data_IF_691000000775
#
_entry.id   IF_691000000775
#
_cell.length_a   1.000
_cell.length_b   1.000
_cell.length_c   1.000
_cell.angle_alpha   90.00
_cell.angle_beta   90.00
_cell.angle_gamma   90.00
#
_symmetry.space_group_name_H-M   'P 1'
#
loop_
_entity.id
_entity.type
_entity.pdbx_description
1 polymer ?
#
# COMPACT_ATOMS: atom_id res chain seq x y z
N UNK A 1 9.19 13.34 13.34
CA UNK A 1 10.19 13.52 14.73
C UNK A 1 11.69 13.76 14.47
N UNK A 2 11.61 15.25 14.42
CA UNK A 2 12.71 15.81 13.73
C UNK A 2 13.54 16.92 15.14
N UNK A 3 12.17 17.09 16.25
CA UNK A 3 13.18 18.19 17.82
C UNK A 3 14.41 17.00 17.96
N UNK A 4 15.70 17.74 17.96
CA UNK A 4 16.65 17.50 18.60
C UNK A 4 16.62 16.96 20.34
N UNK A 5 16.00 17.93 21.29
CA UNK A 5 16.04 17.34 22.62
C UNK A 5 15.15 16.19 22.58
N UNK A 6 13.73 16.00 22.08
CA UNK A 6 13.28 14.73 21.80
C UNK A 6 14.25 13.44 21.81
N UNK A 7 14.92 13.74 20.77
CA UNK A 7 15.87 12.77 20.35
C UNK A 7 16.97 12.54 21.63
N UNK A 8 17.70 13.72 21.88
CA UNK A 8 18.37 13.14 23.12
C UNK A 8 17.99 12.31 24.21
N UNK A 9 16.79 12.68 24.42
CA UNK A 9 15.75 12.24 25.85
C UNK A 9 15.54 11.04 24.95
N UNK A 10 15.10 10.38 23.99
CA UNK A 10 15.12 8.71 23.94
C UNK A 10 16.23 8.27 23.71
N UNK A 11 17.62 8.56 23.26
CA UNK A 11 18.82 7.98 23.55
C UNK A 11 19.31 8.05 24.71
N UNK A 12 18.92 8.50 26.12
CA UNK A 12 19.10 8.56 27.51
C UNK A 12 18.34 7.78 28.04
N UNK A 13 16.88 7.02 27.51
CA UNK A 13 16.21 6.51 28.20
C UNK A 13 15.90 4.86 27.88
N UNK A 14 16.43 5.10 25.89
CA UNK A 14 16.25 3.81 25.13
C UNK A 14 17.47 3.24 24.96
N UNK A 15 18.34 4.19 24.67
CA UNK A 15 19.81 3.82 24.12
C UNK A 15 19.63 4.01 22.23
N UNK A 16 18.43 4.82 21.78
CA UNK A 16 18.59 4.83 20.11
C UNK A 16 19.69 6.00 20.09
N UNK A 17 20.51 5.75 19.29
CA UNK A 17 21.07 6.76 19.00
C UNK A 17 20.63 8.32 18.01
N UNK A 18 20.75 9.14 18.71
CA UNK A 18 20.54 10.50 18.34
C UNK A 18 20.52 11.19 16.88
N UNK A 19 21.90 10.00 16.03
CA UNK A 19 21.59 10.18 14.56
C UNK A 19 21.01 9.98 14.27
N UNK A 20 20.63 9.00 14.53
CA UNK A 20 19.77 7.91 13.43
C UNK A 20 18.71 8.62 13.12
N UNK A 21 18.27 9.08 11.70
CA UNK A 21 17.37 9.28 11.34
C UNK A 21 15.73 8.42 11.58
N UNK A 22 15.16 9.12 11.59
CA UNK A 22 13.48 8.50 12.76
C UNK A 22 12.42 9.04 11.40
N UNK A 23 11.87 7.41 11.29
CA UNK A 23 10.86 7.71 9.77
C UNK A 23 10.01 8.46 10.48
N UNK A 24 9.56 9.33 8.94
CA UNK A 24 8.22 10.47 9.18
C UNK A 24 6.70 9.05 9.01
N UNK A 25 5.99 8.95 9.70
CA UNK A 25 4.87 8.61 9.71
C UNK A 25 3.92 9.73 9.83
N UNK A 26 2.86 9.35 8.45
CA UNK A 26 1.37 9.69 8.33
C UNK A 26 0.37 9.53 8.78
N UNK A 27 -0.50 9.94 9.23
CA UNK A 27 -1.22 9.73 9.96
C UNK A 27 -2.85 9.14 9.02
N UNK A 28 -3.50 7.54 9.32
CA UNK A 28 -4.02 6.94 8.82
C UNK A 28 -3.41 6.26 7.15
N UNK A 29 -4.50 5.65 6.77
CA UNK A 29 -3.85 4.82 5.89
C UNK A 29 -3.77 5.19 4.18
N UNK A 30 -2.62 5.47 3.62
CA UNK A 30 -2.50 5.42 2.30
C UNK A 30 -3.56 5.36 1.71
N UNK A 31 -4.61 4.57 1.64
CA UNK A 31 -5.36 4.32 0.50
C UNK A 31 -6.55 4.94 1.03
N UNK A 32 -6.93 6.22 2.32
CA UNK A 32 -7.74 7.10 2.00
C UNK A 32 -7.02 8.43 0.91
N UNK A 33 -5.76 8.69 1.38
CA UNK A 33 -5.19 9.85 0.80
C UNK A 33 -5.42 9.64 -0.55
N UNK A 34 -5.04 8.34 -1.00
CA UNK A 34 -4.23 7.87 -2.70
C UNK A 34 -5.87 8.12 -3.22
N UNK A 35 -7.01 7.52 -2.25
CA UNK A 35 -8.36 7.38 -3.25
C UNK A 35 -8.78 9.16 -3.73
N UNK A 36 -8.66 10.11 -2.38
CA UNK A 36 -8.44 11.58 -2.73
C UNK A 36 -7.92 11.97 -3.97
N UNK A 37 -6.52 11.62 -3.79
CA UNK A 37 -5.42 12.36 -4.85
C UNK A 37 -6.33 11.79 -6.28
N UNK A 38 -6.59 10.47 -6.45
CA UNK A 38 -7.30 9.95 -7.69
C UNK A 38 -8.56 11.03 -7.62
N UNK A 39 -9.25 10.97 -7.06
CA UNK A 39 -10.77 11.81 -6.99
C UNK A 39 -10.74 13.17 -7.47
N UNK A 40 -9.81 13.83 -6.60
CA UNK A 40 -9.40 15.55 -7.51
C UNK A 40 -8.57 15.34 -8.85
N UNK A 41 -8.61 14.19 -9.20
CA UNK A 41 -7.89 14.45 -10.69
C UNK A 41 -8.35 13.84 -11.66
N UNK A 42 -9.67 13.34 -11.45
CA UNK A 42 -10.77 12.80 -12.34
C UNK A 42 -10.23 11.55 -13.04
N UNK A 43 -11.05 10.94 -13.94
CA UNK A 43 -10.75 9.65 -14.95
C UNK A 43 -9.07 10.00 -15.94
N UNK A 44 -8.77 9.05 -16.30
CA UNK A 44 -7.73 9.11 -17.42
C UNK A 44 -8.31 9.38 -18.24
N UNK A 45 -8.27 10.22 -19.72
CA UNK A 45 -8.96 10.26 -21.03
C UNK A 45 -8.13 9.52 -21.64
N UNK A 46 -9.01 8.59 -22.10
CA UNK A 46 -8.97 7.48 -23.48
C UNK A 46 -7.58 6.63 -22.64
N UNK A 47 -7.27 5.63 -21.93
CA UNK A 47 -6.04 5.17 -21.14
C UNK A 47 -5.94 4.11 -22.12
N UNK A 48 -4.66 3.82 -22.04
CA UNK A 48 -3.95 2.75 -22.96
C UNK A 48 -3.99 1.67 -22.65
N UNK A 49 -4.08 1.69 -20.86
CA UNK A 49 -4.38 0.57 -20.08
C UNK A 49 -5.32 0.63 -18.68
N UNK A 50 -5.55 -0.10 -17.93
CA UNK A 50 -6.03 -0.06 -16.56
C UNK A 50 -5.67 -1.13 -15.56
N UNK A 51 -5.24 -0.53 -14.38
CA UNK A 51 -4.89 -0.98 -12.87
C UNK A 51 -5.68 -0.74 -12.60
N UNK A 52 -5.69 -1.85 -11.30
CA UNK A 52 -5.85 -1.74 -10.02
C UNK A 52 -4.60 -1.75 -9.21
N UNK A 53 -4.33 -0.91 -8.27
CA UNK A 53 -3.07 -1.19 -7.25
C UNK A 53 -3.13 -1.32 -6.17
N UNK A 54 -2.66 -2.55 -5.58
CA UNK A 54 -2.46 -3.39 -4.38
C UNK A 54 -1.39 -2.50 -3.70
N UNK A 55 -1.89 -2.00 -2.72
CA UNK A 55 -0.75 -1.05 -1.94
C UNK A 55 0.18 -1.81 -0.93
N UNK A 56 -0.49 -2.64 -0.28
CA UNK A 56 0.42 -3.68 0.64
C UNK A 56 0.53 -2.75 1.74
N UNK A 57 1.54 -3.45 2.99
CA UNK A 57 1.25 -2.61 4.05
C UNK A 57 2.21 -1.63 4.49
N UNK A 58 3.35 -1.34 3.61
CA UNK A 58 4.74 -0.69 3.74
C UNK A 58 4.05 1.05 2.62
N UNK A 59 3.42 0.51 2.28
CA UNK A 59 3.09 2.02 1.28
C UNK A 59 1.73 2.47 1.91
N UNK A 60 1.06 1.51 2.62
CA UNK A 60 -0.48 2.00 3.55
C UNK A 60 0.06 2.82 4.90
N UNK A 61 1.30 2.88 5.14
CA UNK A 61 0.88 2.50 6.48
C UNK A 61 2.58 3.85 7.17
N UNK A 62 3.47 3.49 6.56
CA UNK A 62 5.01 3.64 6.37
C UNK A 62 5.53 4.77 6.00
N UNK A 63 5.11 4.59 4.59
CA UNK A 63 5.79 5.20 3.02
C UNK A 63 4.24 5.64 1.89
N UNK A 64 3.83 6.37 2.58
CA UNK A 64 2.67 7.25 1.62
C UNK A 64 3.59 7.70 0.37
N UNK A 65 4.70 8.12 0.44
CA UNK A 65 4.96 8.77 -1.19
C UNK A 65 5.49 7.61 -2.01
N UNK A 66 5.77 6.34 -1.84
CA UNK A 66 5.84 5.37 -3.06
C UNK A 66 4.85 5.15 -3.27
N UNK A 67 3.23 5.51 -2.46
CA UNK A 67 2.21 4.97 -3.06
C UNK A 67 1.68 5.99 -4.34
N UNK A 68 1.78 7.29 -3.62
CA UNK A 68 1.86 8.63 -4.92
C UNK A 68 2.63 8.06 -6.05
N UNK A 69 4.11 7.85 -5.77
CA UNK A 69 5.03 7.86 -6.99
C UNK A 69 4.48 6.94 -8.38
N UNK A 70 3.56 5.71 -7.00
CA UNK A 70 3.18 4.71 -8.31
C UNK A 70 1.85 5.34 -8.61
N UNK A 71 1.41 6.22 -8.25
CA UNK A 71 -0.07 6.38 -8.82
C UNK A 71 0.21 7.63 -10.18
N UNK A 72 1.44 8.21 -9.82
CA UNK A 72 2.06 8.97 -10.74
C UNK A 72 2.31 8.90 -11.70
N UNK A 73 3.76 7.79 -11.62
CA UNK A 73 4.17 6.95 -12.68
C UNK A 73 3.14 6.63 -13.80
N UNK A 74 2.23 5.98 -13.39
CA UNK A 74 0.90 5.14 -14.06
C UNK A 74 0.35 6.07 -14.78
N UNK A 75 -0.03 7.49 -14.16
CA UNK A 75 -0.84 8.58 -14.47
C UNK A 75 -0.36 9.20 -15.61
N UNK A 76 1.22 9.42 -15.66
CA UNK A 76 1.56 10.19 -16.54
C UNK A 76 1.79 9.57 -17.57
N UNK A 77 2.03 8.21 -17.71
CA UNK A 77 1.78 7.20 -19.13
C UNK A 77 0.33 6.83 -19.28
N UNK A 78 -0.54 7.53 -19.28
CA UNK A 78 -2.14 7.44 -19.52
C UNK A 78 -2.66 6.26 -19.07
N UNK A 79 -1.78 5.62 -17.99
CA UNK A 79 -2.94 4.33 -17.28
C UNK A 79 -3.76 4.85 -16.65
N UNK A 80 -4.87 4.27 -16.72
CA UNK A 80 -6.29 4.72 -15.60
C UNK A 80 -5.65 3.75 -14.38
N UNK A 81 -5.93 4.03 -13.10
CA UNK A 81 -5.46 3.92 -11.68
C UNK A 81 -6.45 4.15 -10.61
N UNK A 82 -6.87 2.91 -10.21
CA UNK A 82 -8.30 2.23 -8.98
C UNK A 82 -6.87 1.93 -7.68
N UNK A 83 -8.08 2.49 -6.49
CA UNK A 83 -7.56 2.22 -5.13
C UNK A 83 -9.04 1.11 -4.80
N UNK A 84 -8.73 0.03 -5.42
CA UNK A 84 -10.13 -0.77 -4.95
C UNK A 84 -10.22 -0.61 -3.25
N UNK A 85 -10.76 -1.62 -2.13
CA UNK A 85 -11.26 -1.87 -1.29
C UNK A 85 -10.02 -3.34 -1.41
N UNK A 86 -9.52 -2.99 0.16
CA UNK A 86 -8.23 -4.20 -0.30
C UNK A 86 -7.63 -4.20 1.39
N UNK A 87 -7.60 -5.32 2.39
CA UNK A 87 -6.07 -5.74 3.16
C UNK A 87 -5.29 -5.49 2.66
N UNK A 88 -4.33 -5.16 3.25
CA UNK A 88 -2.96 -5.85 3.09
C UNK A 88 -2.37 -7.56 2.99
N UNK A 89 -1.39 -7.86 2.14
CA UNK A 89 -1.18 -9.03 1.88
C UNK A 89 -1.34 -10.29 3.30
N UNK A 90 -1.71 -10.93 4.02
CA UNK A 90 -1.73 -11.60 5.17
C UNK A 90 -0.77 -12.60 5.22
N UNK A 91 0.23 -12.27 4.43
CA UNK A 91 1.96 -13.24 4.33
C UNK A 91 2.39 -13.28 5.95
N UNK A 92 2.27 -12.06 6.91
CA UNK A 92 2.66 -12.58 8.33
C UNK A 92 1.35 -13.88 8.98
N UNK A 93 0.55 -13.81 8.81
CA UNK A 93 -0.38 -14.98 9.04
C UNK A 93 -0.46 -16.42 8.38
N UNK A 94 -0.02 -16.07 7.46
CA UNK A 94 0.64 -17.17 6.74
C UNK A 94 1.86 -18.08 7.14
N UNK A 95 3.06 -17.36 6.65
CA UNK A 95 4.55 -17.49 7.49
C UNK A 95 4.33 -18.19 8.98
N UNK A 96 3.23 -17.39 10.12
CA UNK A 96 3.39 -17.97 11.45
C UNK A 96 1.94 -19.25 11.33
N UNK A 97 1.00 -19.95 9.97
CA UNK A 97 0.65 -20.62 10.15
C UNK A 97 -0.75 -20.47 11.19
N UNK A 98 -1.43 -19.35 10.94
CA UNK A 98 -2.20 -18.68 11.57
C UNK A 98 -3.40 -18.61 9.93
N UNK A 99 -3.75 -19.97 9.54
CA UNK A 99 -5.24 -20.26 8.56
C UNK A 99 -6.26 -19.53 8.98
N UNK A 100 -7.04 -19.64 9.57
CA UNK A 100 -8.01 -18.62 9.93
C UNK A 100 -7.90 -16.97 9.12
N UNK A 101 -6.88 -16.63 9.79
CA UNK A 101 -6.30 -15.16 9.26
C UNK A 101 -6.47 -15.07 8.29
N UNK A 102 -5.44 -15.92 7.44
CA UNK A 102 -4.97 -15.94 6.26
C UNK A 102 -6.44 -16.26 5.01
N UNK A 103 -7.06 -16.79 5.55
CA UNK A 103 -8.24 -17.55 4.57
C UNK A 103 -9.36 -16.20 4.45
N UNK A 104 -9.39 -15.56 6.00
CA UNK A 104 -10.43 -14.33 5.86
C UNK A 104 -9.76 -13.61 5.28
N UNK A 105 -8.80 -13.11 5.37
CA UNK A 105 -7.72 -11.40 4.49
C UNK A 105 -7.72 -11.59 2.97
N UNK A 106 -7.50 -12.81 2.50
CA UNK A 106 -7.23 -13.42 1.57
C UNK A 106 -8.85 -13.34 0.55
N UNK A 107 -9.89 -14.25 1.37
CA UNK A 107 -10.94 -14.15 0.95
C UNK A 107 -11.62 -13.32 0.54
N UNK A 108 -11.30 -11.39 1.83
CA UNK A 108 -11.58 -10.17 1.33
C UNK A 108 -10.80 -9.43 0.52
N UNK A 109 -9.76 -10.00 0.21
CA UNK A 109 -9.52 -9.43 -1.03
C UNK A 109 -9.31 -9.95 -2.41
N UNK A 110 -9.30 -11.27 -2.54
CA UNK A 110 -9.93 -11.88 -3.72
C UNK A 110 -11.54 -10.99 -4.09
N UNK A 111 -12.19 -10.63 -3.30
CA UNK A 111 -13.82 -10.59 -3.55
C UNK A 111 -13.74 -9.01 -4.42
N UNK A 112 -12.62 -8.06 -4.10
CA UNK A 112 -12.73 -6.93 -4.43
C UNK A 112 -12.03 -6.71 -5.21
N UNK A 113 -10.68 -7.41 -5.56
CA UNK A 113 -9.96 -7.43 -6.57
C UNK A 113 -9.99 -8.22 -8.15
N UNK A 114 -11.12 -9.42 -7.42
CA UNK A 114 -11.67 -9.80 -9.02
C UNK A 114 -12.78 -9.01 -9.37
N UNK A 115 -13.61 -8.25 -8.29
CA UNK A 115 -14.28 -7.24 -9.06
C UNK A 115 -13.97 -6.45 -10.33
N UNK A 116 -12.35 -5.71 -9.75
CA UNK A 116 -11.78 -5.28 -10.87
C UNK A 116 -11.01 -5.43 -11.84
N UNK A 117 -10.93 -7.02 -11.96
CA UNK A 117 -10.36 -7.92 -13.18
C UNK A 117 -11.27 -8.22 -14.03
N UNK A 118 -12.77 -8.53 -13.42
CA UNK A 118 -13.62 -8.29 -14.50
C UNK A 118 -14.06 -7.48 -14.90
N UNK A 119 -13.64 -6.15 -14.35
CA UNK A 119 -13.85 -4.71 -14.97
C UNK A 119 -13.07 -4.17 -15.94
N UNK A 120 -12.42 -5.25 -15.93
CA UNK A 120 -10.69 -5.24 -16.86
C UNK A 120 -9.57 -4.46 -17.20
N UNK A 121 -9.30 -4.28 -15.35
CA UNK A 121 -7.88 -3.56 -14.60
C UNK A 121 -7.11 -5.11 -14.18
N UNK A 122 -5.94 -4.80 -14.54
CA UNK A 122 -4.74 -5.51 -14.31
C UNK A 122 -4.44 -4.96 -12.85
N UNK A 123 -4.06 -6.34 -12.07
CA UNK A 123 -3.71 -5.82 -10.69
C UNK A 123 -2.16 -5.55 -10.39
N UNK A 124 -1.71 -4.94 -10.25
CA UNK A 124 0.17 -4.68 -9.90
C UNK A 124 0.39 -4.47 -7.94
N UNK A 125 1.59 -4.49 -8.01
CA UNK A 125 1.75 -4.37 -6.50
C UNK A 125 3.33 -3.52 -6.64
N UNK A 126 3.36 -2.49 -5.54
CA UNK A 126 4.57 -2.01 -5.45
C UNK A 126 5.47 -2.64 -4.63
N UNK A 127 4.96 -3.87 -3.83
CA UNK A 127 5.71 -4.81 -3.19
C UNK A 127 6.13 -5.82 -3.28
N UNK A 128 7.09 -6.66 -4.06
CA UNK A 128 7.61 -7.97 -3.73
C UNK A 128 6.56 -9.06 -3.32
N UNK A 129 6.60 -9.05 -1.98
CA UNK A 129 6.42 -10.70 -0.95
C UNK A 129 4.62 -10.38 -1.66
N UNK A 130 3.80 -8.74 -1.39
CA UNK A 130 2.56 -9.15 -1.72
C UNK A 130 2.40 -9.30 -3.16
N UNK A 131 2.96 -9.38 -4.20
CA UNK A 131 3.08 -9.73 -5.75
C UNK A 131 2.96 -11.11 -5.57
N UNK A 132 3.70 -11.99 -4.87
CA UNK A 132 4.38 -13.55 -4.63
C UNK A 132 3.13 -13.82 -3.87
N UNK A 133 2.70 -13.45 -2.70
CA UNK A 133 1.34 -14.07 -2.28
C UNK A 133 0.07 -13.80 -2.67
N UNK A 134 -0.32 -12.60 -3.62
CA UNK A 134 -1.13 -12.59 -5.05
C UNK A 134 -1.06 -13.87 -5.90
N UNK A 135 0.22 -14.17 -6.08
CA UNK A 135 0.36 -15.03 -7.16
C UNK A 135 0.25 -16.32 -7.09
N UNK A 136 0.83 -17.00 -5.64
CA UNK A 136 1.27 -18.54 -5.03
C UNK A 136 -0.12 -18.76 -4.13
N UNK A 137 -0.62 -18.02 -3.47
CA UNK A 137 -1.68 -18.24 -2.79
C UNK A 137 -2.83 -17.87 -2.74
N UNK A 138 -3.62 -16.63 -3.24
CA UNK A 138 -4.73 -16.95 -3.89
C UNK A 138 -5.73 -17.97 -4.42
#
# INVERSE_FOLDING_TARGET
>A
MRQPVFKLLLEKFTGIDKRRAMPEFRHGPFLKAGRKYLAARGPTEKPIDKVAYFVDTYANYNDHELGFAVLDVLRTNGIEVILPKQLPAPLPAIVYGDVKTARRDLSYNVKYLAKAVRDGYKIICSEPSAALCLKSEL
#
